data_IF_707372085105
#
_entry.id   IF_707372085105
#
_cell.length_a   1.000
_cell.length_b   1.000
_cell.length_c   1.000
_cell.angle_alpha   90.00
_cell.angle_beta   90.00
_cell.angle_gamma   90.00
#
_symmetry.space_group_name_H-M   'P 1'
#
loop_
_entity.id
_entity.type
_entity.pdbx_description
1 polymer ?
#
# COMPACT_ATOMS: atom_id res chain seq x y z
N UNK A 1 0.96 44.40 58.64
CA UNK A 1 0.69 46.01 59.04
C UNK A 1 -0.54 46.02 57.98
N UNK A 2 -2.20 46.19 58.82
CA UNK A 2 -2.61 46.99 58.18
C UNK A 2 -2.88 48.59 58.27
N UNK A 3 -2.95 49.09 57.50
CA UNK A 3 -3.24 50.85 57.16
C UNK A 3 -4.29 51.22 56.67
N UNK A 4 -5.42 51.87 56.51
CA UNK A 4 -6.60 52.34 55.60
C UNK A 4 -6.74 53.74 56.12
N UNK A 5 -7.06 54.50 54.78
CA UNK A 5 -7.65 55.84 54.32
C UNK A 5 -7.60 56.88 55.04
N UNK A 6 -7.60 57.53 54.38
CA UNK A 6 -9.13 58.72 54.31
C UNK A 6 -9.18 59.67 53.11
N UNK A 7 -10.70 59.08 52.75
CA UNK A 7 -11.92 60.64 52.86
C UNK A 7 -11.97 61.58 51.56
N UNK A 8 -12.39 62.23 51.26
CA UNK A 8 -13.24 63.32 50.24
C UNK A 8 -12.74 64.82 50.97
N UNK A 9 -12.98 65.49 49.49
CA UNK A 9 -14.58 66.36 49.37
C UNK A 9 -14.66 66.97 47.75
N UNK A 10 -15.68 66.52 47.47
CA UNK A 10 -16.80 67.99 46.84
C UNK A 10 -16.21 68.33 45.61
N UNK A 11 -16.86 68.63 44.92
CA UNK A 11 -17.71 69.42 44.33
C UNK A 11 -17.52 70.27 42.66
N UNK A 12 -18.28 70.57 42.08
CA UNK A 12 -18.16 71.22 40.50
C UNK A 12 -18.59 70.77 39.19
N UNK A 13 -19.99 70.39 39.28
CA UNK A 13 -21.12 70.79 38.03
C UNK A 13 -20.59 71.99 36.89
N UNK A 14 -20.07 71.20 36.22
CA UNK A 14 -20.63 72.32 34.91
C UNK A 14 -20.34 71.43 33.41
N UNK A 15 -21.83 71.91 33.33
CA UNK A 15 -22.00 70.91 31.67
C UNK A 15 -21.57 72.24 31.25
N UNK A 16 -20.76 71.74 29.64
CA UNK A 16 -20.40 72.24 28.89
C UNK A 16 -20.18 71.33 27.30
N UNK A 17 -21.44 71.52 27.05
CA UNK A 17 -21.33 70.19 25.59
C UNK A 17 -20.64 70.39 24.36
N UNK A 18 -20.10 70.13 23.83
CA UNK A 18 -20.06 69.65 22.73
C UNK A 18 -18.25 68.64 21.94
N UNK A 19 -18.68 67.64 21.43
CA UNK A 19 -18.23 66.77 20.74
C UNK A 19 -16.89 67.16 20.45
N UNK A 20 -15.57 66.12 20.76
CA UNK A 20 -14.73 66.20 20.13
C UNK A 20 -14.50 65.26 19.22
N UNK A 21 -13.91 65.69 17.93
CA UNK A 21 -13.82 64.47 16.61
C UNK A 21 -13.01 63.09 16.89
N UNK A 22 -13.52 62.52 16.81
CA UNK A 22 -12.77 60.95 16.84
C UNK A 22 -11.61 60.43 15.71
N UNK A 23 -10.67 60.58 15.79
CA UNK A 23 -9.79 59.93 15.01
C UNK A 23 -9.77 58.18 14.66
N UNK A 24 -10.17 57.58 13.47
CA UNK A 24 -10.81 56.11 13.49
C UNK A 24 -9.10 55.51 13.57
N UNK A 25 -8.65 54.79 14.73
CA UNK A 25 -7.60 53.98 14.26
C UNK A 25 -8.21 52.59 13.40
N UNK A 26 -7.87 52.23 12.45
CA UNK A 26 -7.96 51.03 11.22
C UNK A 26 -7.86 49.94 12.10
N UNK A 27 -8.79 48.68 12.31
CA UNK A 27 -8.39 47.94 12.76
C UNK A 27 -7.79 47.09 11.75
N UNK A 28 -6.38 46.52 12.40
CA UNK A 28 -5.78 45.32 11.28
C UNK A 28 -6.86 44.28 10.95
N UNK A 29 -7.63 44.06 9.89
CA UNK A 29 -8.09 42.89 9.46
C UNK A 29 -6.93 41.61 9.45
N UNK A 30 -6.78 40.72 10.70
CA UNK A 30 -6.26 39.43 10.64
C UNK A 30 -6.62 38.69 9.06
N UNK A 31 -6.11 38.16 8.43
CA UNK A 31 -6.63 36.94 7.45
C UNK A 31 -7.17 36.13 7.95
N UNK A 32 -8.44 36.26 7.53
CA UNK A 32 -9.37 34.60 8.07
C UNK A 32 -8.71 33.37 8.21
N UNK A 33 -8.38 32.62 9.01
CA UNK A 33 -7.74 31.51 8.81
C UNK A 33 -8.36 30.66 7.36
N UNK A 34 -7.42 30.43 6.54
CA UNK A 34 -8.22 29.35 5.10
C UNK A 34 -8.76 27.89 5.96
N UNK A 35 -9.73 27.97 5.16
CA UNK A 35 -10.23 26.56 6.21
C UNK A 35 -9.54 25.16 5.20
N UNK A 36 -8.70 24.92 6.67
CA UNK A 36 -8.00 23.36 6.70
C UNK A 36 -8.71 22.51 5.21
N UNK A 37 -8.42 21.68 4.30
CA UNK A 37 -8.71 21.09 3.17
C UNK A 37 -9.09 19.87 4.00
N UNK A 38 -10.43 19.08 3.83
CA UNK A 38 -10.84 18.41 4.22
C UNK A 38 -10.52 17.35 3.71
N UNK A 39 -9.84 16.54 4.50
CA UNK A 39 -9.22 15.33 4.27
C UNK A 39 -9.89 13.81 4.29
N UNK A 40 -10.39 13.29 3.45
CA UNK A 40 -11.19 12.06 3.64
C UNK A 40 -10.39 11.36 4.50
N UNK A 41 -11.35 10.09 5.10
CA UNK A 41 -11.44 9.84 6.52
C UNK A 41 -12.14 8.17 5.40
N UNK A 42 -11.63 7.28 5.08
CA UNK A 42 -12.28 5.84 4.43
C UNK A 42 -11.66 4.43 5.02
N UNK A 43 -12.95 4.02 5.70
CA UNK A 43 -12.75 2.60 5.97
C UNK A 43 -11.78 1.61 4.84
N UNK A 44 -11.24 0.48 5.02
CA UNK A 44 -10.33 -0.21 4.05
C UNK A 44 -11.39 -1.44 3.99
N UNK A 45 -11.71 -1.59 2.68
CA UNK A 45 -12.90 -2.89 2.70
C UNK A 45 -11.40 -4.37 2.51
N UNK A 46 -12.15 -5.36 3.42
CA UNK A 46 -11.40 -6.40 3.08
C UNK A 46 -11.50 -7.99 1.50
N UNK A 47 -10.24 -7.83 1.32
CA UNK A 47 -10.61 -8.09 0.12
C UNK A 47 -10.05 -9.96 0.11
N UNK A 48 -11.14 -11.17 -0.22
CA UNK A 48 -10.12 -11.95 0.08
C UNK A 48 -9.31 -12.24 -1.40
N UNK A 49 -8.23 -12.98 -1.39
CA UNK A 49 -7.31 -13.04 -2.12
C UNK A 49 -7.81 -14.69 -2.11
N UNK A 50 -7.91 -15.99 -3.30
CA UNK A 50 -8.08 -17.23 -3.49
C UNK A 50 -6.17 -17.51 -3.64
N UNK A 51 -6.04 -16.92 -4.51
CA UNK A 51 -4.36 -17.31 -4.76
C UNK A 51 -3.91 -16.21 -4.46
N UNK A 52 -2.97 -16.66 -3.51
CA UNK A 52 -1.62 -15.47 -3.34
C UNK A 52 -0.02 -15.83 -3.39
N UNK A 53 0.54 -15.33 -4.11
CA UNK A 53 1.93 -15.76 -4.82
C UNK A 53 2.32 -14.87 -3.44
N UNK A 54 3.88 -15.21 -2.94
CA UNK A 54 4.62 -14.83 -1.69
C UNK A 54 5.85 -14.23 -2.82
N UNK A 55 5.48 -13.11 -3.15
CA UNK A 55 6.44 -11.95 -4.20
C UNK A 55 8.05 -12.39 -3.91
N UNK A 56 8.25 -12.41 -2.27
CA UNK A 56 9.54 -12.60 -1.72
C UNK A 56 10.49 -14.00 -2.56
N UNK A 57 9.89 -14.95 -2.32
CA UNK A 57 10.05 -16.32 -2.85
C UNK A 57 9.96 -16.36 -4.47
N UNK A 58 9.64 -15.60 -5.47
CA UNK A 58 9.84 -15.53 -6.48
C UNK A 58 11.31 -15.05 -7.24
N UNK A 59 12.28 -16.39 -7.73
CA UNK A 59 13.40 -16.12 -8.31
C UNK A 59 13.15 -17.03 -9.44
N UNK A 60 14.87 -16.80 -10.30
CA UNK A 60 15.23 -17.54 -11.05
C UNK A 60 15.38 -19.15 -10.16
N UNK A 61 16.00 -19.97 -10.83
CA UNK A 61 17.06 -20.79 -11.03
C UNK A 61 17.34 -21.95 -12.20
N UNK A 62 18.89 -22.13 -12.62
CA UNK A 62 19.18 -22.67 -13.73
C UNK A 62 18.39 -24.10 -14.44
N UNK A 63 18.20 -24.34 -15.47
CA UNK A 63 17.33 -25.33 -15.67
C UNK A 63 18.45 -26.29 -16.14
N UNK A 64 18.73 -27.32 -15.61
CA UNK A 64 19.15 -28.18 -14.93
C UNK A 64 19.81 -28.97 -16.17
N UNK A 65 18.47 -29.63 -16.48
CA UNK A 65 18.02 -29.92 -18.21
C UNK A 65 18.31 -29.61 -19.61
N UNK A 66 18.41 -27.70 -19.51
CA UNK A 66 18.42 -27.20 -20.69
C UNK A 66 19.38 -25.93 -20.08
N UNK A 67 20.82 -26.01 -20.38
CA UNK A 67 21.32 -25.21 -20.43
C UNK A 67 21.69 -23.67 -20.68
N UNK A 68 21.61 -23.03 -19.95
CA UNK A 68 21.52 -21.62 -20.35
C UNK A 68 20.04 -21.01 -20.20
N UNK A 69 18.91 -21.99 -19.91
CA UNK A 69 18.01 -21.48 -19.35
C UNK A 69 17.56 -21.70 -17.99
N UNK A 70 16.97 -20.20 -17.40
CA UNK A 70 16.09 -19.94 -16.48
C UNK A 70 14.83 -19.98 -16.23
N UNK A 71 14.59 -21.03 -14.77
CA UNK A 71 13.24 -21.25 -14.64
C UNK A 71 12.64 -20.24 -13.70
N UNK A 72 11.66 -20.09 -14.05
CA UNK A 72 10.51 -18.99 -12.52
C UNK A 72 10.35 -20.20 -11.49
N UNK A 73 10.37 -20.07 -10.22
CA UNK A 73 10.06 -20.81 -9.00
C UNK A 73 9.77 -20.20 -8.20
N UNK A 74 8.17 -20.45 -7.28
CA UNK A 74 7.84 -19.39 -6.43
C UNK A 74 7.27 -20.44 -5.11
N UNK A 75 6.54 -20.08 -3.90
CA UNK A 75 5.65 -20.42 -3.24
C UNK A 75 4.38 -19.68 -3.46
N UNK A 76 3.00 -20.12 -3.35
CA UNK A 76 1.97 -19.75 -3.43
C UNK A 76 1.40 -20.42 -1.97
N UNK A 77 0.16 -19.83 -1.82
CA UNK A 77 -1.21 -20.84 -1.08
C UNK A 77 -2.21 -20.14 -2.06
N UNK A 78 -2.93 -21.37 -2.16
CA UNK A 78 -4.10 -21.07 -2.87
C UNK A 78 -5.48 -21.86 -2.22
N UNK A 79 -6.82 -21.35 -2.06
CA UNK A 79 -7.74 -21.37 -1.14
C UNK A 79 -8.87 -22.36 -1.60
N UNK A 80 -8.65 -22.42 -3.32
CA UNK A 80 -9.44 -23.25 -4.21
C UNK A 80 -8.08 -23.48 -5.35
N UNK A 81 -8.67 -25.02 -5.89
CA UNK A 81 -7.89 -25.20 -7.71
C UNK A 81 -7.93 -24.05 -8.25
N UNK A 82 -7.02 -24.29 -9.35
CA UNK A 82 -6.57 -23.03 -10.27
C UNK A 82 -5.50 -23.67 -11.14
N UNK A 83 -5.14 -22.51 -11.99
CA UNK A 83 -3.85 -22.43 -13.06
C UNK A 83 -3.01 -21.37 -12.41
N UNK A 84 -1.84 -21.73 -12.87
CA UNK A 84 -0.79 -20.55 -12.91
C UNK A 84 -0.27 -20.48 -14.31
N UNK A 85 0.11 -18.97 -14.80
CA UNK A 85 0.26 -19.07 -15.92
C UNK A 85 1.52 -17.56 -15.65
N UNK A 86 2.73 -18.50 -16.48
CA UNK A 86 3.90 -17.99 -16.59
C UNK A 86 4.23 -17.18 -17.81
N UNK A 87 4.24 -15.76 -18.35
CA UNK A 87 4.19 -15.17 -19.39
C UNK A 87 5.39 -14.25 -19.67
N UNK A 88 6.44 -13.96 -20.62
CA UNK A 88 7.86 -13.54 -20.37
C UNK A 88 6.91 -12.11 -21.56
N UNK A 89 7.52 -10.91 -21.35
CA UNK A 89 7.13 -9.83 -22.04
C UNK A 89 5.53 -9.77 -22.17
N UNK A 90 4.63 -9.55 -21.36
CA UNK A 90 3.26 -9.36 -21.20
C UNK A 90 3.23 -7.66 -21.08
N UNK A 91 2.11 -7.69 -21.68
CA UNK A 91 0.84 -6.56 -21.15
C UNK A 91 0.05 -6.29 -20.41
N UNK A 92 -0.46 -6.08 -18.72
CA UNK A 92 -1.34 -5.97 -18.78
C UNK A 92 -2.14 -5.01 -19.63
N UNK A 93 -3.85 -5.71 -19.98
CA UNK A 93 -4.98 -4.85 -20.74
C UNK A 93 -5.90 -5.10 -19.74
N UNK A 94 -6.99 -4.47 -20.42
CA UNK A 94 -8.52 -4.46 -19.28
C UNK A 94 -8.57 -5.60 -18.68
N UNK A 95 -10.13 -5.45 -18.09
CA UNK A 95 -10.62 -7.04 -17.64
C UNK A 95 -9.56 -8.29 -17.63
N UNK A 96 -8.54 -8.02 -15.99
CA UNK A 96 -7.85 -8.95 -15.73
C UNK A 96 -6.94 -9.49 -17.03
N UNK A 97 -7.27 -9.50 -18.58
CA UNK A 97 -6.37 -9.83 -19.46
C UNK A 97 -4.67 -9.20 -19.54
N UNK A 98 -4.00 -10.53 -19.62
CA UNK A 98 -2.38 -10.39 -19.69
C UNK A 98 -1.85 -11.07 -21.57
N UNK A 99 -1.22 -10.07 -22.22
CA UNK A 99 -1.19 -10.00 -23.79
C UNK A 99 0.33 -10.90 -23.55
N UNK A 100 0.83 -11.89 -23.88
CA UNK A 100 2.04 -12.14 -23.71
C UNK A 100 2.46 -11.44 -25.64
N UNK A 101 3.17 -10.45 -25.06
CA UNK A 101 4.06 -9.72 -26.74
C UNK A 101 5.11 -10.60 -27.58
N UNK A 102 5.75 -11.29 -27.15
CA UNK A 102 6.94 -12.19 -27.64
C UNK A 102 6.35 -14.05 -27.82
N UNK A 103 5.05 -14.12 -27.64
CA UNK A 103 4.93 -15.47 -27.87
C UNK A 103 5.17 -16.42 -28.54
N UNK A 104 5.90 -16.12 -29.92
CA UNK A 104 6.79 -17.00 -30.72
C UNK A 104 7.60 -17.59 -30.52
N UNK A 105 8.47 -16.47 -29.90
CA UNK A 105 9.87 -16.80 -29.44
C UNK A 105 9.89 -16.98 -27.83
N UNK A 106 8.53 -16.98 -26.74
CA UNK A 106 8.89 -17.72 -25.63
C UNK A 106 7.62 -17.51 -25.30
N UNK A 107 7.24 -18.61 -25.76
CA UNK A 107 5.40 -19.27 -25.31
C UNK A 107 4.94 -19.13 -24.34
N UNK A 108 4.04 -18.59 -23.43
CA UNK A 108 3.52 -18.69 -22.59
C UNK A 108 3.10 -20.54 -21.34
N UNK A 109 3.35 -20.08 -20.01
CA UNK A 109 3.12 -21.92 -19.51
C UNK A 109 2.01 -22.24 -18.51
N UNK A 110 1.40 -22.56 -18.72
CA UNK A 110 0.11 -23.41 -17.85
C UNK A 110 0.04 -23.92 -16.92
N UNK A 111 -0.10 -24.38 -16.00
CA UNK A 111 0.20 -25.10 -15.12
C UNK A 111 -1.31 -25.27 -13.85
N UNK A 112 -1.54 -26.11 -13.94
CA UNK A 112 -3.13 -26.53 -13.08
C UNK A 112 -2.16 -26.32 -11.27
N UNK A 113 -2.78 -26.75 -10.74
CA UNK A 113 -2.49 -26.39 -9.35
C UNK A 113 -3.95 -26.68 -8.24
N UNK A 114 -4.27 -27.56 -7.28
CA UNK A 114 -5.09 -28.32 -6.31
C UNK A 114 -4.56 -27.23 -5.01
N UNK A 115 -5.98 -27.21 -4.42
CA UNK A 115 -6.04 -26.14 -3.26
C UNK A 115 -4.99 -26.86 -2.00
N UNK A 116 -4.22 -25.98 -1.72
CA UNK A 116 -3.32 -25.82 -0.52
C UNK A 116 -2.23 -24.44 -0.06
N UNK A 117 -1.77 -25.07 0.94
CA UNK A 117 -0.48 -23.73 1.46
C UNK A 117 0.54 -24.14 1.55
N UNK A 118 1.73 -23.30 1.11
CA UNK A 118 3.08 -23.42 1.18
C UNK A 118 3.21 -24.34 -0.01
N UNK A 119 2.51 -24.19 -1.37
CA UNK A 119 2.72 -24.69 -2.57
C UNK A 119 3.59 -24.32 -3.37
N UNK A 120 4.20 -25.40 -3.97
CA UNK A 120 6.09 -24.78 -4.89
C UNK A 120 5.39 -24.96 -5.88
N UNK A 121 5.58 -23.93 -6.92
CA UNK A 121 5.98 -23.68 -8.44
C UNK A 121 7.02 -23.60 -8.94
N UNK A 122 6.89 -24.75 -9.66
CA UNK A 122 8.58 -25.17 -10.26
C UNK A 122 7.77 -24.98 -11.97
N UNK A 123 8.94 -23.60 -12.75
CA UNK A 123 8.61 -24.24 -14.27
C UNK A 123 8.80 -25.01 -15.06
N UNK A 124 7.84 -25.52 -15.76
CA UNK A 124 8.34 -26.76 -16.55
C UNK A 124 9.66 -26.93 -17.49
N UNK A 125 10.41 -27.53 -17.13
CA UNK A 125 11.56 -27.96 -17.84
C UNK A 125 11.90 -27.56 -19.12
N UNK A 126 12.75 -26.91 -20.06
CA UNK A 126 12.56 -26.35 -21.12
C UNK A 126 11.76 -25.22 -21.34
N UNK A 127 10.94 -24.54 -20.57
CA UNK A 127 9.87 -23.75 -20.82
C UNK A 127 10.63 -22.24 -20.59
N UNK A 128 11.68 -22.46 -19.33
CA UNK A 128 11.92 -21.32 -18.85
C UNK A 128 13.11 -20.03 -20.17
N UNK A 129 13.25 -19.12 -20.02
CA UNK A 129 13.89 -17.88 -20.85
C UNK A 129 15.19 -18.04 -21.14
N UNK A 130 15.88 -17.45 -22.02
CA UNK A 130 17.30 -17.37 -22.27
C UNK A 130 17.47 -15.90 -22.68
N UNK A 131 18.26 -15.47 -21.25
CA UNK A 131 18.38 -13.97 -21.39
C UNK A 131 19.05 -13.79 -22.54
N UNK A 132 20.34 -14.73 -23.15
CA UNK A 132 21.01 -13.91 -24.27
C UNK A 132 20.20 -14.01 -25.67
N UNK A 133 18.99 -13.94 -25.82
CA UNK A 133 17.89 -13.81 -26.66
C UNK A 133 17.20 -12.23 -26.52
N UNK A 134 17.37 -11.57 -25.82
CA UNK A 134 16.59 -10.40 -25.81
C UNK A 134 17.60 -9.43 -25.27
N UNK A 135 17.22 -7.99 -25.44
CA UNK A 135 18.17 -7.05 -25.26
C UNK A 135 18.34 -6.81 -23.75
N UNK A 136 18.94 -6.10 -23.16
CA UNK A 136 19.10 -5.91 -21.53
C UNK A 136 18.00 -4.82 -21.04
N UNK A 137 18.11 -4.07 -21.75
CA UNK A 137 16.84 -2.77 -22.03
C UNK A 137 15.30 -3.78 -22.01
N UNK A 138 14.92 -4.59 -22.33
CA UNK A 138 13.66 -5.16 -22.53
C UNK A 138 14.23 -6.00 -21.11
N UNK A 139 14.79 -6.65 -20.41
CA UNK A 139 15.08 -7.73 -19.39
C UNK A 139 15.05 -6.46 -18.18
N UNK A 140 15.14 -5.48 -18.04
CA UNK A 140 15.54 -4.29 -16.99
C UNK A 140 14.53 -3.63 -16.72
N UNK A 141 14.15 -3.47 -17.74
CA UNK A 141 12.99 -2.07 -17.66
C UNK A 141 11.26 -2.74 -17.65
N UNK A 142 10.82 -1.74 -17.21
CA UNK A 142 9.43 -1.84 -17.71
C UNK A 142 9.45 -1.33 -19.31
N UNK A 143 8.75 -1.59 -20.31
CA UNK A 143 9.13 -1.62 -21.86
C UNK A 143 8.22 -0.19 -21.93
N UNK A 144 8.43 0.67 -22.90
CA UNK A 144 7.75 2.06 -23.23
C UNK A 144 6.18 1.77 -23.42
N UNK A 145 5.75 0.58 -23.64
CA UNK A 145 4.36 0.17 -23.86
C UNK A 145 3.49 0.12 -22.94
N UNK A 146 4.61 0.14 -21.66
CA UNK A 146 4.06 -0.81 -20.32
C UNK A 146 3.73 -2.61 -20.37
N UNK A 147 5.10 -3.09 -21.30
CA UNK A 147 5.07 -4.61 -21.37
C UNK A 147 6.39 -4.95 -20.03
N UNK A 148 6.09 -5.73 -19.69
CA UNK A 148 7.02 -6.25 -18.60
C UNK A 148 7.63 -7.02 -18.31
N UNK A 149 8.69 -7.63 -18.38
CA UNK A 149 9.64 -8.88 -18.89
C UNK A 149 9.25 -9.97 -18.42
N UNK A 150 8.41 -10.06 -17.07
CA UNK A 150 8.21 -11.22 -16.83
C UNK A 150 6.60 -10.98 -15.80
N UNK A 151 5.31 -12.07 -16.37
CA UNK A 151 4.52 -11.62 -15.59
C UNK A 151 3.74 -12.91 -15.04
N UNK A 152 3.40 -13.41 -14.32
CA UNK A 152 2.83 -14.38 -13.60
C UNK A 152 0.98 -14.00 -13.21
N UNK A 153 0.25 -14.88 -13.80
CA UNK A 153 -1.02 -15.11 -13.86
C UNK A 153 -1.79 -16.06 -12.88
N UNK A 154 -2.06 -16.10 -12.25
CA UNK A 154 -2.81 -16.94 -10.90
C UNK A 154 -4.22 -16.80 -10.56
N UNK A 155 -4.91 -17.70 -11.55
CA UNK A 155 -6.41 -17.91 -11.64
C UNK A 155 -6.67 -18.84 -10.83
N UNK A 156 -7.82 -18.38 -10.08
CA UNK A 156 -8.68 -19.01 -9.11
C UNK A 156 -10.30 -20.00 -9.62
N UNK A 157 -10.23 -21.08 -9.48
CA UNK A 157 -11.82 -21.92 -10.06
C UNK A 157 -12.44 -22.59 -8.76
N UNK A 158 -13.02 -21.57 -8.10
CA UNK A 158 -14.09 -21.67 -7.37
C UNK A 158 -15.15 -22.35 -7.62
N UNK A 159 -15.59 -23.67 -6.77
CA UNK A 159 -16.65 -24.71 -7.13
C UNK A 159 -17.85 -24.38 -7.36
N UNK A 160 -18.51 -22.53 -6.70
CA UNK A 160 -19.52 -22.36 -7.05
C UNK A 160 -19.70 -21.05 -7.70
N UNK A 161 -19.11 -20.90 -8.31
CA UNK A 161 -19.21 -19.31 -9.11
C UNK A 161 -20.12 -19.84 -10.58
N UNK A 162 -21.22 -19.40 -10.04
CA UNK A 162 -22.62 -19.30 -11.19
C UNK A 162 -21.89 -18.53 -12.11
N UNK A 163 -20.97 -16.92 -11.94
CA UNK A 163 -21.24 -15.88 -12.34
C UNK A 163 -19.87 -15.39 -13.01
N UNK A 164 -19.13 -17.04 -13.46
CA UNK A 164 -18.15 -16.72 -14.22
C UNK A 164 -16.80 -15.54 -13.78
N UNK A 165 -17.00 -15.22 -12.37
CA UNK A 165 -16.05 -13.97 -11.99
C UNK A 165 -14.82 -15.18 -11.56
N UNK A 166 -13.90 -14.66 -12.47
CA UNK A 166 -12.95 -15.44 -11.58
C UNK A 166 -11.66 -14.55 -10.81
N UNK A 167 -11.43 -15.01 -9.98
CA UNK A 167 -10.45 -14.53 -9.02
C UNK A 167 -8.79 -14.75 -9.74
N UNK A 168 -8.51 -13.66 -9.52
CA UNK A 168 -7.06 -13.52 -10.60
C UNK A 168 -6.02 -12.46 -9.77
N UNK A 169 -4.82 -13.13 -9.25
CA UNK A 169 -4.25 -12.66 -8.95
C UNK A 169 -2.72 -12.28 -10.00
N UNK A 170 -2.51 -11.22 -10.54
CA UNK A 170 -1.27 -10.88 -11.22
C UNK A 170 -0.22 -9.96 -10.36
N UNK A 171 0.95 -10.67 -10.85
CA UNK A 171 2.44 -10.43 -10.39
C UNK A 171 2.91 -9.87 -11.43
N UNK A 172 3.89 -8.44 -12.08
CA UNK A 172 4.62 -8.18 -12.78
C UNK A 172 5.97 -7.76 -12.16
N UNK A 173 7.06 -8.35 -13.14
CA UNK A 173 8.53 -7.99 -12.46
C UNK A 173 9.51 -7.58 -14.17
N UNK A 174 10.57 -7.25 -13.29
CA UNK A 174 11.55 -6.94 -14.08
C UNK A 174 12.35 -7.74 -13.70
N UNK A 175 13.45 -7.92 -14.91
CA UNK A 175 14.95 -8.56 -13.88
C UNK A 175 15.94 -7.70 -13.74
N UNK A 176 17.03 -7.97 -12.76
CA UNK A 176 17.42 -7.14 -11.94
C UNK A 176 19.04 -7.85 -12.27
N UNK A 177 20.06 -7.13 -12.72
CA UNK A 177 21.35 -7.81 -12.84
C UNK A 177 22.43 -7.56 -12.18
N UNK A 178 22.87 -7.92 -11.09
CA UNK A 178 24.01 -8.49 -10.18
C UNK A 178 25.05 -9.00 -10.00
N UNK A 179 26.44 -8.43 -10.44
CA UNK A 179 27.38 -9.64 -10.42
C UNK A 179 27.39 -10.51 -11.67
N UNK A 180 26.77 -10.24 -13.06
CA UNK A 180 26.14 -11.43 -14.08
C UNK A 180 25.03 -12.44 -13.65
N UNK A 181 24.40 -11.97 -12.72
CA UNK A 181 22.99 -13.33 -12.32
C UNK A 181 22.20 -12.07 -12.30
N UNK A 182 20.88 -12.83 -13.16
CA UNK A 182 19.98 -12.35 -12.74
C UNK A 182 19.11 -12.76 -11.80
N UNK A 183 18.39 -11.97 -11.30
CA UNK A 183 17.59 -11.82 -10.13
C UNK A 183 16.08 -11.18 -10.85
N UNK A 184 14.86 -11.70 -9.48
CA UNK A 184 13.41 -11.13 -10.13
C UNK A 184 13.51 -9.94 -9.14
N UNK A 185 12.83 -9.01 -9.83
CA UNK A 185 12.71 -7.69 -8.53
C UNK A 185 10.76 -7.38 -9.36
N UNK A 186 10.20 -8.14 -7.98
CA UNK A 186 8.53 -7.53 -8.47
C UNK A 186 8.69 -6.14 -8.22
N UNK A 187 7.53 -5.66 -9.49
CA UNK A 187 7.10 -4.27 -9.14
C UNK A 187 5.83 -4.08 -9.07
N UNK A 188 4.88 -5.17 -9.54
CA UNK A 188 3.34 -4.62 -9.09
C UNK A 188 3.05 -6.24 -9.09
N UNK A 189 1.83 -6.21 -7.75
CA UNK A 189 0.96 -7.37 -7.35
C UNK A 189 -0.63 -6.49 -7.86
N UNK A 190 -1.31 -7.52 -8.43
CA UNK A 190 -2.76 -6.85 -8.87
C UNK A 190 -3.59 -7.96 -8.35
N UNK A 191 -5.00 -7.46 -7.95
CA UNK A 191 -5.81 -8.80 -7.60
C UNK A 191 -6.66 -7.97 -8.05
N UNK A 192 -7.57 -8.92 -8.68
CA UNK A 192 -9.05 -8.96 -9.31
C UNK A 192 -10.20 -10.07 -8.70
N UNK A 193 -11.00 -9.31 -8.46
CA UNK A 193 -11.89 -9.69 -7.37
C UNK A 193 -13.42 -9.12 -7.71
N UNK A 194 -14.59 -9.80 -8.47
CA UNK A 194 -15.73 -9.16 -8.30
C UNK A 194 -15.45 -8.13 -9.55
N UNK A 195 -14.93 -8.64 -10.66
CA UNK A 195 -14.60 -7.60 -11.43
C UNK A 195 -14.11 -6.86 -10.99
N UNK A 196 -13.45 -5.96 -9.73
CA UNK A 196 -12.96 -4.85 -9.54
C UNK A 196 -11.58 -5.13 -9.46
N UNK A 197 -10.51 -4.19 -9.88
CA UNK A 197 -9.32 -4.21 -9.58
C UNK A 197 -8.62 -3.46 -8.79
N UNK A 198 -7.71 -4.68 -7.77
CA UNK A 198 -6.97 -3.53 -6.91
C UNK A 198 -5.05 -3.94 -6.87
N UNK A 199 -5.09 -3.17 -6.51
CA UNK A 199 -3.24 -2.83 -6.56
C UNK A 199 -2.79 -3.41 -5.29
N UNK A 200 -2.11 -4.38 -4.96
CA UNK A 200 -1.40 -4.02 -3.89
C UNK A 200 -0.20 -3.47 -3.91
N UNK A 201 -0.61 -3.01 -2.47
CA UNK A 201 0.41 -1.98 -2.08
C UNK A 201 0.70 -2.38 -0.66
N UNK A 202 2.64 -2.18 -0.21
CA UNK A 202 2.49 -2.83 1.12
C UNK A 202 2.47 -1.28 1.98
N UNK A 203 2.02 -1.62 3.13
CA UNK A 203 2.01 -0.14 4.00
C UNK A 203 2.83 -0.42 5.14
N UNK A 204 3.72 0.51 5.48
CA UNK A 204 4.72 0.74 6.31
C UNK A 204 4.37 0.49 7.71
N UNK A 205 5.19 0.32 8.58
CA UNK A 205 4.48 0.23 9.83
C UNK A 205 3.98 -1.28 10.70
N UNK A 206 3.08 -1.54 9.26
CA UNK A 206 2.62 -3.23 9.29
C UNK A 206 3.82 -3.97 9.60
N UNK A 207 4.29 -3.94 10.97
CA UNK A 207 5.15 -5.40 11.52
C UNK A 207 4.38 -6.38 11.59
N UNK A 208 4.56 -7.35 10.81
CA UNK A 208 3.80 -8.78 10.94
C UNK A 208 3.51 -9.10 12.51
N UNK A 209 2.34 -9.37 12.92
CA UNK A 209 2.03 -9.81 14.09
C UNK A 209 1.86 -11.17 13.99
N UNK A 210 1.82 -11.65 12.78
CA UNK A 210 1.44 -12.94 12.59
C UNK A 210 3.19 -14.38 13.21
N UNK A 211 3.73 -13.43 13.10
CA UNK A 211 5.11 -14.57 13.48
C UNK A 211 6.46 -14.28 14.38
N UNK A 212 5.48 -13.59 15.96
CA UNK A 212 6.44 -13.30 16.91
C UNK A 212 5.69 -14.30 17.91
N UNK A 213 6.43 -15.44 18.45
CA UNK A 213 6.28 -16.44 19.65
C UNK A 213 7.89 -16.36 19.79
N UNK A 214 8.05 -14.65 19.50
CA UNK A 214 9.25 -14.36 20.48
C UNK A 214 9.51 -13.85 21.79
N UNK A 215 9.37 -14.46 22.46
CA UNK A 215 9.70 -14.26 24.07
C UNK A 215 10.44 -12.86 23.97
N UNK A 216 10.01 -12.24 24.88
CA UNK A 216 11.10 -10.78 25.35
C UNK A 216 11.39 -9.21 24.75
N UNK A 217 11.02 -8.99 23.98
CA UNK A 217 10.99 -7.62 23.26
C UNK A 217 9.62 -6.49 23.08
N UNK A 218 9.80 -5.92 23.79
CA UNK A 218 8.66 -4.57 24.19
C UNK A 218 7.61 -4.21 22.87
N UNK A 219 6.51 -4.07 22.95
CA UNK A 219 5.65 -4.00 21.80
C UNK A 219 6.27 -2.83 21.21
N UNK A 220 7.47 -1.57 21.73
CA UNK A 220 7.59 -0.68 20.98
C UNK A 220 7.47 0.21 19.46
N UNK A 221 6.83 -0.44 19.26
CA UNK A 221 6.80 -0.31 17.37
C UNK A 221 5.23 -0.36 16.95
N UNK A 222 4.24 -0.59 17.58
CA UNK A 222 2.70 -0.70 17.13
C UNK A 222 1.59 0.14 17.77
N UNK A 223 2.29 0.86 18.88
CA UNK A 223 1.56 1.99 19.40
C UNK A 223 1.17 3.38 18.54
N UNK A 224 0.71 3.96 18.66
CA UNK A 224 -0.04 5.14 18.02
C UNK A 224 1.08 5.74 18.10
N UNK A 225 1.87 6.93 17.36
CA UNK A 225 2.83 7.20 17.69
C UNK A 225 2.57 8.87 18.10
N UNK A 226 1.24 9.28 18.37
CA UNK A 226 0.89 10.15 18.39
C UNK A 226 0.46 10.35 20.05
N UNK A 227 -0.35 9.07 20.39
CA UNK A 227 -0.75 8.50 21.95
C UNK A 227 0.26 7.92 22.66
N UNK A 228 1.03 6.83 22.02
CA UNK A 228 1.53 5.73 22.89
C UNK A 228 0.44 5.14 23.33
N UNK A 229 -0.67 4.72 23.47
CA UNK A 229 -1.63 3.93 23.75
C UNK A 229 -2.33 3.43 23.20
N UNK A 230 -2.80 3.75 22.51
CA UNK A 230 -3.50 2.72 21.18
C UNK A 230 -3.23 2.24 20.41
N UNK A 231 -3.20 1.23 19.62
CA UNK A 231 -2.68 0.39 18.79
C UNK A 231 -2.93 0.78 17.58
N UNK A 232 -1.67 0.92 16.18
CA UNK A 232 -1.98 1.84 15.20
C UNK A 232 -2.92 1.07 14.61
N UNK A 233 -3.77 1.82 13.67
CA UNK A 233 -5.24 1.39 12.56
C UNK A 233 -5.14 2.46 11.96
N UNK A 234 -3.86 3.54 11.54
CA UNK A 234 -4.53 4.43 10.22
C UNK A 234 -3.34 4.56 9.39
N UNK A 235 -3.52 4.47 8.09
CA UNK A 235 -2.69 4.54 7.15
C UNK A 235 -2.30 6.19 6.49
N UNK A 236 -1.25 6.39 6.77
CA UNK A 236 -1.17 8.18 5.68
C UNK A 236 -1.15 7.51 4.03
N UNK A 237 -1.69 8.28 3.10
CA UNK A 237 -1.63 7.87 1.86
C UNK A 237 -1.37 9.60 0.69
N UNK A 238 -0.75 9.69 0.37
CA UNK A 238 -0.21 8.09 -0.59
C UNK A 238 1.26 7.88 -0.60
N UNK A 239 1.46 8.04 1.02
CA UNK A 239 3.48 7.77 1.57
C UNK A 239 3.17 6.33 2.53
N UNK A 240 2.02 6.03 2.75
CA UNK A 240 2.05 4.42 3.34
C UNK A 240 2.42 4.19 4.42
N UNK A 241 2.70 5.05 5.45
CA UNK A 241 2.75 4.96 6.86
C UNK A 241 1.60 4.70 7.43
N UNK A 242 1.30 3.43 8.40
CA UNK A 242 0.70 3.39 9.16
C UNK A 242 1.51 3.64 10.16
N UNK A 243 0.72 4.57 11.41
CA UNK A 243 1.66 5.03 12.27
C UNK A 243 0.65 5.72 13.67
N UNK A 244 -0.60 5.79 13.42
CA UNK A 244 -1.50 6.41 14.37
C UNK A 244 -2.68 5.60 14.64
N UNK A 245 -3.14 6.13 15.65
CA UNK A 245 -4.87 5.62 15.55
C UNK A 245 -5.88 6.16 15.38
N UNK A 246 -7.37 5.71 15.27
CA UNK A 246 -8.27 6.37 14.32
C UNK A 246 -8.62 7.69 14.89
N UNK A 247 -8.26 7.85 16.77
CA UNK A 247 -9.06 8.81 17.43
C UNK A 247 -7.92 10.35 17.22
N UNK A 248 -6.63 9.72 17.13
CA UNK A 248 -5.41 10.42 17.17
C UNK A 248 -5.84 10.99 15.36
N UNK A 249 -5.75 10.05 14.35
CA UNK A 249 -5.85 10.61 12.84
C UNK A 249 -6.88 11.24 13.03
N UNK A 250 -8.34 12.13 13.67
CA UNK A 250 -9.11 12.74 13.46
C UNK A 250 -8.25 13.90 13.97
N UNK A 251 -8.04 14.08 15.11
CA UNK A 251 -7.26 15.17 15.81
C UNK A 251 -6.26 15.98 14.46
N UNK A 252 -5.68 14.92 14.20
CA UNK A 252 -4.46 15.44 13.19
C UNK A 252 -4.70 16.57 12.16
N UNK A 253 -5.63 16.19 11.59
CA UNK A 253 -6.66 16.67 10.39
C UNK A 253 -7.19 17.90 10.74
N UNK A 254 -7.73 18.48 11.69
CA UNK A 254 -7.64 19.70 12.35
C UNK A 254 -6.10 20.69 12.48
N UNK A 255 -5.02 20.09 12.75
CA UNK A 255 -3.79 20.48 13.28
C UNK A 255 -3.04 20.91 11.83
N UNK A 256 -2.59 19.72 11.37
CA UNK A 256 -1.91 19.80 9.95
C UNK A 256 -2.00 19.06 9.09
N UNK A 257 -1.78 18.89 7.74
CA UNK A 257 -1.93 17.96 6.63
C UNK A 257 -0.79 17.28 6.19
N UNK A 258 0.14 16.72 7.51
CA UNK A 258 1.88 15.94 6.83
C UNK A 258 1.45 14.85 7.83
N UNK A 259 2.09 13.58 7.54
CA UNK A 259 2.64 12.53 8.00
C UNK A 259 3.36 12.72 9.19
N UNK A 260 3.46 12.05 10.45
CA UNK A 260 4.26 11.76 11.60
C UNK A 260 5.51 11.56 10.77
N UNK A 261 5.67 10.55 10.36
CA UNK A 261 6.62 9.55 9.87
C UNK A 261 7.77 10.50 8.94
N UNK A 262 7.11 10.57 7.35
CA UNK A 262 7.69 11.41 6.42
C UNK A 262 7.72 12.82 6.23
N UNK A 263 6.84 13.30 6.89
CA UNK A 263 6.23 14.62 6.98
C UNK A 263 5.51 15.27 4.76
N UNK A 264 5.48 14.25 4.32
CA UNK A 264 4.69 13.80 3.24
C UNK A 264 2.88 14.51 3.52
N UNK A 265 3.01 15.32 2.49
CA UNK A 265 1.27 15.86 2.56
C UNK A 265 0.41 14.97 2.65
N UNK A 266 -0.78 14.84 3.22
CA UNK A 266 -1.86 13.90 3.36
C UNK A 266 -2.91 13.93 2.39
N UNK A 267 -3.05 13.21 1.82
CA UNK A 267 -4.42 13.43 0.96
C UNK A 267 -5.43 12.35 1.04
N UNK A 268 -5.56 11.79 1.91
CA UNK A 268 -6.27 10.58 2.66
C UNK A 268 -5.88 9.77 3.80
N UNK A 269 -6.88 9.44 4.51
CA UNK A 269 -6.43 8.66 5.88
C UNK A 269 -7.61 7.20 5.19
N UNK A 270 -6.79 6.10 5.80
CA UNK A 270 -7.12 4.75 5.35
C UNK A 270 -6.92 4.37 6.67
N UNK A 271 -8.48 3.94 7.31
CA UNK A 271 -8.67 2.95 8.68
C UNK A 271 -8.99 1.44 8.41
N UNK A 272 -7.87 1.09 8.57
CA UNK A 272 -7.69 -0.46 8.58
C UNK A 272 -8.26 -0.92 10.09
N UNK A 273 -9.42 -2.10 10.64
CA UNK A 273 -9.66 -2.58 11.39
C UNK A 273 -8.74 -4.06 11.47
N UNK A 274 -7.70 -3.92 12.16
CA UNK A 274 -7.13 -6.16 12.36
C UNK A 274 -8.26 -6.41 13.19
N UNK A 275 -9.11 -7.59 12.95
CA UNK A 275 -9.75 -8.51 13.77
C UNK A 275 -8.57 -9.25 14.49
N UNK A 276 -8.26 -8.78 15.88
CA UNK A 276 -7.83 -9.43 16.73
C UNK A 276 -8.74 -10.63 17.06
N UNK A 277 -9.18 -11.56 16.15
CA UNK A 277 -9.45 -12.45 16.56
C UNK A 277 -8.54 -13.70 17.67
N UNK A 278 -9.06 -13.42 18.99
CA UNK A 278 -8.66 -14.06 19.80
C UNK A 278 -9.64 -15.01 20.35
N UNK A 279 -9.62 -15.71 20.08
CA UNK A 279 -10.71 -17.06 20.55
C UNK A 279 -9.93 -17.32 21.78
N UNK A 280 -10.95 -17.04 22.56
CA UNK A 280 -11.09 -17.41 24.21
C UNK A 280 -11.02 -18.88 24.03
#
# INVERSE_FOLDING_TARGET
MQYQAPYDHRGGSYMGNANWGGYPYGAMMHPAPEPVPYIEHQQAVTVKNDVNLKKETLKLAADASNPGKFSVNFTFDANVAGRMTVMFFAKEGEDCKLTPMKENMQPSVTVPFEQGTGQKFQQPPGSGISFFMFEESELLHVGEAGIYPLAVKAEAFPANSNDGSQNTQITLAVFEKENEEYHVRVVKQILWVNGMRYELQEIYGIRNSVNNNSVGTSDAGKDCVICLTEPQDTTVLPCRHMCMCNSCAKVLRCQTNRCPICRQSIERLLEIKVNNSTNE
#
